data_IF_168519481018
#
_entry.id   IF_168519481018
#
_cell.length_a   1.000
_cell.length_b   1.000
_cell.length_c   1.000
_cell.angle_alpha   90.00
_cell.angle_beta   90.00
_cell.angle_gamma   90.00
#
_symmetry.space_group_name_H-M   'P 1'
#
loop_
_entity.id
_entity.type
_entity.pdbx_description
1 polymer ?
#
# COMPACT_ATOMS: atom_id res chain seq x y z
N UNK A 1 -9.05 -3.85 -7.83
CA UNK A 1 -9.12 -3.91 -9.06
C UNK A 1 -8.86 -2.01 -9.16
N UNK A 2 -8.62 -1.58 -10.99
CA UNK A 2 -8.30 -0.17 -10.99
C UNK A 2 -9.68 0.13 -11.88
N UNK A 3 -10.73 1.21 -11.77
CA UNK A 3 -12.08 1.36 -11.99
C UNK A 3 -11.95 2.38 -13.24
N UNK A 4 -12.76 1.69 -14.24
CA UNK A 4 -12.99 2.34 -15.44
C UNK A 4 -14.09 3.40 -15.37
N UNK A 5 -15.19 2.55 -14.34
CA UNK A 5 -16.17 3.54 -13.91
C UNK A 5 -16.88 3.64 -12.63
N UNK A 6 -16.26 4.41 -11.37
CA UNK A 6 -16.73 3.78 -9.87
C UNK A 6 -18.81 3.49 -9.67
N UNK A 7 -19.21 3.92 -10.39
CA UNK A 7 -20.25 3.46 -10.10
C UNK A 7 -20.73 2.16 -10.62
N UNK A 8 -20.29 1.98 -12.29
CA UNK A 8 -20.66 0.40 -11.90
C UNK A 8 -20.16 -0.70 -11.16
N UNK A 9 -18.73 0.00 -10.13
CA UNK A 9 -18.18 -1.71 -9.59
C UNK A 9 -18.81 -1.13 -7.98
N UNK A 10 -19.56 0.26 -7.85
CA UNK A 10 -20.08 -0.03 -6.35
C UNK A 10 -21.42 -0.33 -6.58
N UNK A 11 -21.93 -0.83 -7.39
CA UNK A 11 -23.27 -1.36 -7.85
C UNK A 11 -22.90 -3.25 -7.85
N UNK A 12 -21.85 -3.56 -7.93
CA UNK A 12 -20.92 -4.71 -7.93
C UNK A 12 -20.68 -4.60 -6.32
N UNK A 13 -20.57 -4.04 -5.43
CA UNK A 13 -20.56 -3.62 -4.40
C UNK A 13 -18.53 -4.06 -3.47
N UNK A 14 -17.92 -3.30 -4.56
CA UNK A 14 -16.76 -2.84 -4.31
C UNK A 14 -16.77 -1.42 -3.88
N UNK A 15 -15.79 -0.88 -3.13
CA UNK A 15 -15.69 0.85 -2.96
C UNK A 15 -13.93 0.81 -2.86
N UNK A 16 -13.76 1.87 -3.22
CA UNK A 16 -12.62 2.43 -3.30
C UNK A 16 -11.58 2.54 -2.25
N UNK A 17 -10.52 2.30 -1.93
CA UNK A 17 -10.36 2.11 -0.44
C UNK A 17 -7.99 2.95 -0.89
N UNK A 18 -7.79 2.97 -1.68
CA UNK A 18 -6.80 3.50 -1.77
C UNK A 18 -6.46 4.48 -3.35
N UNK A 19 -5.19 5.04 -3.08
CA UNK A 19 -4.71 5.63 -4.48
C UNK A 19 -3.53 4.49 -4.93
N UNK A 20 -3.30 4.83 -6.37
CA UNK A 20 -1.64 4.56 -6.77
C UNK A 20 -1.22 6.19 -7.37
N UNK A 21 -0.99 6.98 -7.01
CA UNK A 21 -0.26 8.18 -6.88
C UNK A 21 0.72 8.14 -8.01
N UNK A 22 1.16 9.15 -8.97
CA UNK A 22 2.15 9.66 -9.54
C UNK A 22 2.31 10.72 -9.44
N UNK A 23 3.28 11.62 -8.37
CA UNK A 23 3.97 12.59 -7.73
C UNK A 23 4.90 13.16 -8.23
N UNK A 24 5.13 14.29 -9.15
CA UNK A 24 6.14 15.07 -9.74
C UNK A 24 7.25 16.15 -8.45
N UNK A 25 8.23 16.12 -8.19
CA UNK A 25 8.99 17.30 -7.46
C UNK A 25 10.16 17.40 -7.99
N UNK A 26 10.70 18.26 -7.61
CA UNK A 26 12.49 18.67 -8.09
C UNK A 26 13.35 17.53 -7.40
N UNK A 27 14.18 16.82 -8.39
CA UNK A 27 14.81 15.81 -7.70
C UNK A 27 15.80 16.31 -6.60
N UNK A 28 16.14 17.23 -6.70
CA UNK A 28 17.16 17.79 -5.66
C UNK A 28 16.03 17.84 -4.48
N UNK A 29 14.60 17.74 -4.23
CA UNK A 29 14.12 18.04 -2.97
C UNK A 29 13.90 16.61 -2.59
N UNK A 30 14.37 15.52 -3.16
CA UNK A 30 14.35 13.86 -2.46
C UNK A 30 15.94 13.72 -1.29
N UNK A 31 16.82 15.11 -1.48
CA UNK A 31 17.79 14.98 -0.30
C UNK A 31 17.31 14.86 0.70
N UNK A 32 17.45 14.27 1.87
CA UNK A 32 16.55 13.78 3.21
C UNK A 32 17.45 14.94 3.64
N UNK A 33 16.90 15.52 5.10
CA UNK A 33 17.23 16.43 6.28
C UNK A 33 18.76 15.77 6.64
N UNK A 34 19.77 16.67 6.46
CA UNK A 34 21.11 16.25 7.36
C UNK A 34 21.15 14.99 7.96
N UNK A 35 21.37 14.09 8.18
CA UNK A 35 21.63 13.25 9.04
C UNK A 35 22.60 12.16 8.78
N UNK A 36 23.90 11.29 9.60
CA UNK A 36 24.38 10.86 8.94
C UNK A 36 23.65 9.43 8.75
N UNK A 37 24.12 8.59 7.71
CA UNK A 37 23.80 7.34 7.47
C UNK A 37 24.92 6.19 7.68
N UNK A 38 24.88 5.26 7.81
CA UNK A 38 25.55 4.46 8.45
C UNK A 38 25.37 3.66 7.03
N UNK A 39 25.01 3.28 6.11
CA UNK A 39 24.10 2.49 4.83
C UNK A 39 25.14 3.24 3.56
N UNK A 40 25.65 2.43 2.84
CA UNK A 40 26.39 2.40 1.79
C UNK A 40 25.42 2.39 0.25
N UNK A 41 25.22 2.76 -0.68
CA UNK A 41 24.35 2.63 -2.01
C UNK A 41 25.32 2.00 -2.94
N UNK A 42 24.66 0.61 -3.56
CA UNK A 42 25.75 0.20 -4.80
C UNK A 42 24.55 -0.28 -5.96
N UNK A 43 24.79 -0.38 -6.88
CA UNK A 43 23.53 -0.95 -8.43
C UNK A 43 24.11 -2.02 -7.64
N UNK A 44 22.57 -2.71 -7.95
CA UNK A 44 22.14 -3.96 -8.22
C UNK A 44 21.92 -4.63 -9.18
N UNK A 45 22.72 -6.23 -8.94
CA UNK A 45 22.96 -7.02 -10.09
C UNK A 45 21.99 -8.20 -10.26
N UNK A 46 21.29 -8.47 -11.05
CA UNK A 46 19.99 -9.40 -11.50
C UNK A 46 20.33 -10.96 -11.04
N UNK A 47 21.34 -11.74 -11.10
CA UNK A 47 22.00 -12.79 -10.56
C UNK A 47 21.72 -13.21 -9.21
N UNK A 48 22.25 -11.67 -8.55
CA UNK A 48 22.88 -11.61 -7.35
C UNK A 48 21.90 -11.26 -6.39
N UNK A 49 20.87 -9.75 -6.90
CA UNK A 49 20.54 -9.46 -6.04
C UNK A 49 18.41 -9.75 -5.95
N UNK A 50 18.06 -10.21 -7.15
CA UNK A 50 16.96 -10.52 -7.30
C UNK A 50 16.29 -10.89 -5.74
N UNK A 51 16.61 -12.61 -5.29
CA UNK A 51 16.39 -12.76 -4.34
C UNK A 51 15.90 -12.03 -2.95
N UNK A 52 17.04 -11.11 -2.50
CA UNK A 52 16.92 -9.71 -1.78
C UNK A 52 16.11 -8.96 -2.00
N UNK A 53 15.57 -8.50 -3.38
CA UNK A 53 14.55 -7.75 -3.28
C UNK A 53 13.50 -8.21 -3.53
N UNK A 54 12.99 -9.14 -3.33
CA UNK A 54 11.69 -10.51 -3.16
C UNK A 54 11.14 -10.58 -1.54
N UNK A 55 12.66 -10.51 -1.15
CA UNK A 55 12.53 -10.42 0.28
C UNK A 55 12.60 -9.39 0.92
N UNK A 56 12.98 -8.07 0.45
CA UNK A 56 12.46 -6.57 1.25
C UNK A 56 11.00 -6.32 1.17
N UNK A 57 10.99 -6.40 -0.28
CA UNK A 57 9.58 -6.17 -1.18
C UNK A 57 8.16 -7.25 0.14
N UNK A 58 8.36 -8.34 0.10
CA UNK A 58 7.69 -9.45 0.58
C UNK A 58 7.44 -9.06 2.46
N UNK A 59 8.73 -8.12 2.88
CA UNK A 59 8.70 -8.07 4.16
C UNK A 59 8.05 -6.77 4.41
N UNK A 60 7.97 -5.53 3.35
CA UNK A 60 7.46 -4.14 3.82
C UNK A 60 5.66 -4.69 3.30
N UNK A 61 5.42 -5.59 2.42
CA UNK A 61 4.02 -6.27 1.96
C UNK A 61 3.47 -6.70 2.69
N UNK A 62 4.18 -7.59 3.70
CA UNK A 62 3.64 -8.25 4.90
C UNK A 62 3.37 -7.13 6.03
N UNK A 63 4.04 -6.01 6.47
CA UNK A 63 4.20 -5.23 7.42
C UNK A 63 2.65 -4.31 6.90
N UNK A 64 2.73 -4.08 6.04
CA UNK A 64 1.73 -3.30 5.86
C UNK A 64 0.31 -3.91 5.31
N UNK A 65 -0.72 -3.12 4.67
CA UNK A 65 -1.76 -2.82 3.79
C UNK A 65 -1.68 -2.78 2.56
N UNK A 66 -2.05 -3.80 1.47
CA UNK A 66 -2.42 -3.62 0.18
C UNK A 66 -1.39 -4.39 -0.64
N UNK A 67 -0.66 -4.42 -0.32
CA UNK A 67 0.72 -5.00 -1.42
C UNK A 67 0.54 -6.62 -1.61
N UNK A 68 0.82 -6.35 -2.92
CA UNK A 68 0.52 -8.19 -3.54
C UNK A 68 1.63 -8.62 -3.40
N UNK A 69 0.87 -9.89 -3.30
CA UNK A 69 2.15 -11.24 -3.03
C UNK A 69 2.39 -11.06 -4.77
N UNK A 70 3.96 -10.64 -5.03
CA UNK A 70 4.35 -10.34 -6.13
C UNK A 70 4.65 -11.85 -7.11
N UNK A 71 3.67 -12.88 -6.70
CA UNK A 71 3.86 -14.42 -7.49
C UNK A 71 3.06 -15.01 -8.39
N UNK A 72 3.02 -15.63 -9.60
CA UNK A 72 2.46 -16.09 -10.29
C UNK A 72 1.71 -15.48 -11.86
N UNK A 73 0.92 -15.43 -12.06
CA UNK A 73 1.11 -15.00 -13.51
C UNK A 73 1.13 -13.52 -14.00
N UNK A 74 0.97 -12.92 -12.92
CA UNK A 74 1.07 -11.20 -13.05
C UNK A 74 2.79 -11.05 -13.01
N UNK A 75 3.47 -11.40 -12.24
CA UNK A 75 4.87 -11.66 -11.85
C UNK A 75 5.50 -13.23 -12.12
N UNK A 76 5.75 -13.32 -13.84
CA UNK A 76 6.31 -14.73 -14.43
C UNK A 76 7.81 -14.49 -13.76
N UNK A 77 8.40 -13.45 -14.22
CA UNK A 77 10.52 -13.20 -13.67
C UNK A 77 10.30 -12.66 -12.04
N UNK A 78 8.59 -12.38 -11.32
CA UNK A 78 9.08 -12.57 -10.25
C UNK A 78 10.32 -10.96 -9.91
N UNK A 79 11.27 -11.02 -9.16
CA UNK A 79 11.97 -9.69 -8.53
C UNK A 79 12.73 -9.64 -9.97
N UNK A 80 13.13 -10.43 -11.00
CA UNK A 80 14.38 -10.20 -11.41
C UNK A 80 13.66 -9.57 -12.56
N UNK A 81 12.69 -9.19 -12.78
CA UNK A 81 11.87 -8.57 -13.61
C UNK A 81 12.10 -6.96 -13.33
N UNK A 82 11.98 -6.66 -12.42
CA UNK A 82 12.56 -5.27 -12.15
C UNK A 82 13.89 -4.58 -12.32
N UNK A 83 15.18 -5.86 -13.15
CA UNK A 83 16.23 -5.31 -13.81
C UNK A 83 16.17 -5.71 -15.10
N UNK A 84 15.02 -6.12 -16.12
CA UNK A 84 14.98 -6.11 -16.71
C UNK A 84 14.95 -4.56 -17.81
N UNK A 85 13.96 -3.46 -17.13
CA UNK A 85 13.56 -2.35 -17.65
C UNK A 85 13.79 -1.08 -16.63
N UNK A 86 14.39 -1.48 -15.62
CA UNK A 86 14.87 -0.42 -14.50
C UNK A 86 16.23 -0.66 -14.14
N UNK A 87 17.07 0.62 -13.76
CA UNK A 87 17.85 0.55 -12.88
C UNK A 87 17.49 0.34 -11.53
N UNK A 88 18.42 -0.63 -10.74
CA UNK A 88 17.94 -0.84 -9.39
C UNK A 88 18.93 -0.26 -8.66
N UNK A 89 18.96 0.07 -7.44
CA UNK A 89 20.04 1.18 -6.50
C UNK A 89 19.65 -0.06 -4.95
N UNK A 90 20.75 -0.51 -4.33
CA UNK A 90 20.33 -1.14 -2.76
C UNK A 90 21.55 -0.12 -1.73
N UNK A 91 20.78 -0.36 -0.64
CA UNK A 91 21.22 0.07 0.48
C UNK A 91 21.75 -0.92 1.28
N UNK A 92 22.94 -0.75 1.42
CA UNK A 92 23.21 -1.84 2.72
C UNK A 92 24.25 -0.99 3.97
N UNK A 93 23.60 -1.89 4.81
CA UNK A 93 24.59 -1.58 6.35
C UNK A 93 25.89 -1.64 6.68
N UNK A 94 26.42 -1.27 7.42
CA UNK A 94 28.24 -1.60 7.93
C UNK A 94 28.31 -2.68 8.05
N UNK A 95 27.56 -3.98 8.23
CA UNK A 95 27.56 -5.29 8.46
C UNK A 95 27.34 -6.00 6.75
N UNK A 96 27.13 -5.18 5.75
CA UNK A 96 26.89 -5.35 4.38
C UNK A 96 25.35 -6.03 4.29
N UNK A 97 24.75 -6.39 5.23
CA UNK A 97 23.49 -6.65 5.00
C UNK A 97 23.18 -5.52 3.92
N UNK A 98 21.65 -5.93 2.83
CA UNK A 98 21.19 -4.95 2.32
C UNK A 98 19.65 -5.16 3.13
N UNK A 99 19.75 -2.97 2.92
CA UNK A 99 18.20 -3.06 3.84
C UNK A 99 17.46 -2.45 3.24
N UNK A 100 17.44 -2.21 1.69
CA UNK A 100 16.64 -1.37 0.88
C UNK A 100 16.97 -1.34 -0.62
N UNK A 101 15.92 -1.28 -1.10
CA UNK A 101 15.76 -0.70 -2.69
C UNK A 101 14.90 -0.01 -3.37
N UNK A 102 16.02 0.48 -4.44
CA UNK A 102 14.44 1.06 -5.07
C UNK A 102 14.77 0.87 -6.82
N UNK A 103 13.76 1.14 -7.50
CA UNK A 103 13.43 0.82 -8.82
C UNK A 103 13.64 2.16 -9.82
N UNK A 104 14.07 2.46 -10.39
CA UNK A 104 14.14 3.37 -11.51
C UNK A 104 14.62 3.83 -12.65
N UNK A 105 14.37 4.29 -13.94
CA UNK A 105 14.26 4.63 -14.82
C UNK A 105 15.04 5.94 -15.12
N UNK A 106 16.03 5.90 -15.71
CA UNK A 106 16.63 7.21 -16.49
C UNK A 106 15.63 7.71 -17.67
N UNK A 107 14.91 8.69 -17.68
CA UNK A 107 14.06 8.86 -18.60
C UNK A 107 14.60 9.69 -20.22
N UNK A 108 13.58 9.56 -21.29
CA UNK A 108 14.36 9.67 -22.46
C UNK A 108 15.55 10.44 -22.70
N UNK A 109 16.03 11.33 -22.21
CA UNK A 109 15.87 12.83 -22.84
C UNK A 109 17.91 13.25 -21.76
N UNK A 110 18.84 13.35 -22.83
CA UNK A 110 19.88 13.86 -22.35
C UNK A 110 20.29 15.13 -23.20
N UNK A 111 19.13 15.44 -24.08
CA UNK A 111 19.13 17.05 -24.47
C UNK A 111 17.48 17.71 -24.26
N UNK A 112 18.24 18.47 -23.67
CA UNK A 112 16.82 19.66 -23.17
C UNK A 112 15.94 20.03 -22.51
N UNK A 113 16.62 19.63 -21.18
CA UNK A 113 16.40 20.11 -19.89
C UNK A 113 14.65 19.40 -19.27
N UNK A 114 14.44 18.00 -20.05
CA UNK A 114 13.26 17.41 -19.66
C UNK A 114 14.00 16.13 -18.84
N UNK A 115 15.32 15.83 -18.38
CA UNK A 115 15.26 14.38 -17.79
C UNK A 115 14.25 14.61 -16.67
N UNK A 116 13.59 13.36 -16.43
CA UNK A 116 12.61 12.98 -15.60
C UNK A 116 13.21 11.54 -14.85
N UNK A 117 13.68 11.44 -13.47
CA UNK A 117 13.55 10.19 -13.24
C UNK A 117 12.16 9.57 -13.16
N UNK A 118 11.77 8.41 -13.24
CA UNK A 118 10.40 7.63 -13.07
C UNK A 118 10.93 6.98 -11.82
N UNK A 119 10.79 7.23 -10.76
CA UNK A 119 10.90 5.97 -9.98
C UNK A 119 9.90 5.22 -9.44
N UNK A 120 9.90 3.56 -9.78
CA UNK A 120 8.69 3.01 -9.51
C UNK A 120 8.48 2.75 -8.22
N UNK A 121 9.56 2.10 -7.31
CA UNK A 121 9.58 1.73 -5.76
C UNK A 121 10.74 2.32 -4.91
N UNK A 122 10.46 2.31 -3.56
CA UNK A 122 11.53 2.74 -3.18
C UNK A 122 10.93 1.80 -1.63
N UNK A 123 11.76 0.42 -1.68
CA UNK A 123 11.84 -0.33 -0.03
C UNK A 123 12.74 -0.26 0.76
N UNK A 124 12.35 0.44 1.92
CA UNK A 124 13.74 0.25 3.09
C UNK A 124 13.10 -0.12 4.32
N UNK A 125 13.61 -0.98 4.87
CA UNK A 125 13.56 -1.75 6.57
C UNK A 125 13.94 -0.58 7.45
N UNK A 126 14.94 0.06 7.10
CA UNK A 126 14.99 1.30 8.45
C UNK A 126 15.39 2.89 7.51
N UNK A 127 15.12 3.69 8.49
CA UNK A 127 15.21 5.51 7.94
C UNK A 127 16.79 5.69 7.74
N UNK A 128 17.78 4.39 7.51
CA UNK A 128 18.69 4.45 7.18
C UNK A 128 19.09 4.07 5.74
N UNK A 129 18.68 3.02 5.52
CA UNK A 129 18.65 2.49 3.98
C UNK A 129 17.60 3.89 3.35
N UNK A 130 16.26 4.06 3.89
CA UNK A 130 15.53 5.00 3.03
C UNK A 130 16.43 6.16 2.39
N UNK A 131 17.27 7.34 3.63
CA UNK A 131 18.08 8.27 3.34
C UNK A 131 18.77 8.25 2.51
N UNK A 132 19.54 6.80 2.27
CA UNK A 132 21.05 6.49 1.59
C UNK A 132 19.97 6.23 -0.20
N UNK A 133 19.16 5.82 -0.10
CA UNK A 133 18.86 5.44 -1.54
C UNK A 133 18.23 7.20 -1.98
N UNK A 134 17.62 7.49 -0.99
CA UNK A 134 16.94 8.92 -1.39
C UNK A 134 18.43 10.02 -1.85
N UNK A 135 19.47 10.05 -1.10
CA UNK A 135 20.35 10.59 -1.21
C UNK A 135 21.02 10.54 -2.63
N UNK A 136 21.11 9.06 -2.75
CA UNK A 136 21.02 8.37 -4.13
C UNK A 136 20.62 9.10 -5.62
N UNK A 137 19.17 9.04 -5.15
CA UNK A 137 18.34 9.97 -6.20
C UNK A 137 18.79 11.10 -6.11
N UNK A 138 18.92 11.81 -5.22
CA UNK A 138 19.04 13.29 -5.04
C UNK A 138 20.49 13.92 -6.04
N UNK A 139 21.52 13.00 -6.28
CA UNK A 139 22.58 13.16 -6.68
C UNK A 139 22.45 13.18 -8.32
N UNK A 140 21.13 13.38 -9.13
CA UNK A 140 20.86 12.80 -10.64
C UNK A 140 20.16 14.08 -10.08
N UNK A 141 20.36 15.52 -9.61
CA UNK A 141 20.02 16.55 -9.84
C UNK A 141 20.16 17.15 -11.71
N UNK A 142 21.00 17.32 -11.44
CA UNK A 142 22.27 18.21 -12.93
C UNK A 142 21.87 17.51 -14.07
N UNK A 143 21.87 16.08 -14.70
CA UNK A 143 21.15 15.27 -15.44
C UNK A 143 19.40 14.99 -15.15
N UNK A 144 19.14 15.08 -14.30
CA UNK A 144 17.23 14.96 -14.35
C UNK A 144 16.83 15.44 -13.15
N UNK A 145 16.64 16.95 -13.31
CA UNK A 145 16.31 17.95 -12.51
C UNK A 145 14.69 17.73 -12.08
N UNK A 146 13.65 16.72 -12.55
CA UNK A 146 12.69 16.79 -12.35
C UNK A 146 12.72 14.79 -11.72
N UNK A 147 11.95 14.72 -10.65
CA UNK A 147 11.83 12.79 -10.56
C UNK A 147 9.73 12.92 -10.66
N UNK A 148 9.28 11.77 -11.24
CA UNK A 148 8.25 10.98 -11.34
C UNK A 148 8.20 9.92 -9.84
N UNK A 149 7.54 10.15 -9.24
CA UNK A 149 7.56 9.52 -7.80
C UNK A 149 5.95 8.45 -7.69
N UNK A 150 6.68 6.97 -7.51
CA UNK A 150 4.78 6.34 -7.99
C UNK A 150 4.75 5.63 -6.07
N UNK A 151 3.87 5.55 -5.93
CA UNK A 151 3.15 5.42 -4.67
C UNK A 151 2.48 6.17 -4.24
N UNK A 152 1.98 6.13 -2.40
CA UNK A 152 1.19 6.89 -2.04
C UNK A 152 2.05 7.79 -2.01
N UNK A 153 1.65 9.51 -2.11
CA UNK A 153 1.67 10.44 -1.78
C UNK A 153 2.58 10.87 -0.05
N UNK A 154 1.10 10.36 0.52
CA UNK A 154 1.95 10.81 2.07
C UNK A 154 2.72 9.63 2.18
N UNK A 155 3.01 8.90 1.68
CA UNK A 155 4.00 7.71 1.84
C UNK A 155 5.79 8.77 1.59
N UNK A 156 5.43 9.22 0.48
CA UNK A 156 6.55 10.75 0.16
C UNK A 156 6.75 11.49 1.15
N UNK A 157 6.00 12.37 1.34
CA UNK A 157 5.69 13.20 2.51
C UNK A 157 6.29 13.25 3.73
N UNK A 158 6.39 11.87 4.16
CA UNK A 158 7.29 11.50 5.48
C UNK A 158 8.47 11.03 5.84
N UNK A 159 9.31 11.15 4.00
CA UNK A 159 10.37 9.87 3.83
C UNK A 159 11.44 11.95 3.59
N UNK A 160 10.78 12.67 2.84
CA UNK A 160 11.50 14.00 2.66
C UNK A 160 11.22 15.04 3.31
N UNK A 161 12.30 16.00 3.16
CA UNK A 161 12.32 17.33 3.91
C UNK A 161 11.37 18.05 3.30
N UNK A 162 11.39 18.24 2.02
CA UNK A 162 11.03 19.63 1.58
C UNK A 162 8.93 19.35 1.12
N UNK A 163 8.34 20.38 0.72
CA UNK A 163 7.40 20.03 0.79
C UNK A 163 7.03 19.37 -0.81
N UNK A 164 5.82 18.31 -0.84
CA UNK A 164 5.27 17.17 -1.55
C UNK A 164 3.95 18.39 -2.15
N UNK A 165 4.16 18.35 -3.70
CA UNK A 165 2.93 18.71 -3.80
C UNK A 165 1.71 17.37 -4.31
N UNK A 166 1.20 18.25 -4.52
CA UNK A 166 0.12 16.95 -4.91
C UNK A 166 0.14 16.09 -5.91
N UNK A 167 -0.55 14.83 -6.12
CA UNK A 167 -0.11 14.00 -7.44
C UNK A 167 -0.28 14.58 -8.72
N UNK A 168 0.47 14.23 -9.59
CA UNK A 168 0.09 14.97 -11.06
C UNK A 168 -1.17 14.04 -11.58
N UNK A 169 -0.99 12.38 -11.34
CA UNK A 169 -1.64 11.37 -11.76
C UNK A 169 -2.38 10.70 -10.33
N UNK A 170 -3.58 10.23 -10.09
CA UNK A 170 -3.88 9.31 -8.90
C UNK A 170 -5.06 8.74 -9.84
N UNK A 171 -4.54 7.47 -9.70
CA UNK A 171 -4.97 6.20 -9.64
C UNK A 171 -6.05 5.51 -9.10
N UNK A 172 -7.10 5.81 -8.73
CA UNK A 172 -8.07 5.28 -7.25
C UNK A 172 -7.65 3.04 -7.56
N UNK A 173 -7.75 2.41 -6.39
CA UNK A 173 -7.96 1.39 -6.75
C UNK A 173 -9.08 0.98 -5.68
N UNK A 174 -10.39 -0.27 -5.66
CA UNK A 174 -11.06 -0.68 -5.28
C UNK A 174 -10.77 -2.22 -4.64
N UNK A 175 -11.28 -2.37 -3.59
CA UNK A 175 -11.81 -4.26 -2.73
C UNK A 175 -12.96 -3.90 -2.63
N UNK A 176 -13.29 -5.48 -2.76
CA UNK A 176 -14.74 -6.23 -2.18
C UNK A 176 -14.57 -7.69 -1.70
N UNK A 177 -14.63 -7.26 -0.57
CA UNK A 177 -14.58 -8.83 0.02
C UNK A 177 -15.85 -9.57 -0.85
N UNK A 178 -15.53 -11.02 -1.19
CA UNK A 178 -16.21 -11.62 -1.48
C UNK A 178 -16.68 -12.83 -0.69
N UNK A 179 -15.63 -12.97 -0.02
CA UNK A 179 -16.08 -14.42 1.30
C UNK A 179 -15.94 -13.43 2.40
N UNK A 180 -16.73 -12.93 3.24
CA UNK A 180 -16.59 -12.29 4.45
C UNK A 180 -16.38 -13.27 5.54
N UNK A 181 -16.63 -13.98 5.69
CA UNK A 181 -16.16 -15.47 6.50
C UNK A 181 -14.89 -15.44 6.41
N UNK A 182 -14.02 -16.11 4.74
CA UNK A 182 -13.40 -16.55 4.96
C UNK A 182 -12.06 -15.18 4.82
N UNK A 183 -12.04 -13.92 4.29
CA UNK A 183 -11.69 -13.15 4.48
C UNK A 183 -11.36 -12.71 5.89
N UNK A 184 -11.98 -12.36 6.37
CA UNK A 184 -11.61 -12.04 8.84
C UNK A 184 -11.23 -13.34 8.83
N UNK A 185 -11.19 -14.59 8.96
CA UNK A 185 -10.37 -15.81 9.01
C UNK A 185 -8.74 -15.09 8.85
N UNK A 186 -8.75 -15.09 7.80
CA UNK A 186 -7.29 -14.74 6.49
C UNK A 186 -6.49 -13.37 7.18
N UNK A 187 -7.06 -12.62 7.83
CA UNK A 187 -6.74 -11.21 8.08
C UNK A 187 -6.25 -11.26 9.24
N UNK A 188 -5.14 -10.81 9.11
CA UNK A 188 -3.95 -10.87 10.58
C UNK A 188 -5.08 -9.32 11.17
N UNK A 189 -5.42 -9.25 12.50
CA UNK A 189 -5.65 -8.62 13.60
C UNK A 189 -4.36 -7.63 14.05
N UNK A 190 -4.67 -6.42 15.07
CA UNK A 190 -4.09 -6.41 16.41
C UNK A 190 -4.04 -7.12 17.26
N UNK A 191 -2.29 -7.85 17.62
CA UNK A 191 -2.05 -8.62 18.64
C UNK A 191 -3.18 -8.21 19.98
N UNK A 192 -3.54 -7.18 20.28
CA UNK A 192 -3.33 -6.80 21.77
C UNK A 192 -4.77 -6.20 22.08
N UNK A 193 -5.80 -6.24 20.32
CA UNK A 193 -7.73 -5.94 20.44
C UNK A 193 -7.92 -7.17 20.56
N UNK A 194 -8.87 -6.98 21.33
CA UNK A 194 -10.00 -7.72 21.73
C UNK A 194 -11.74 -6.87 21.22
N UNK A 195 -12.16 -7.58 20.55
CA UNK A 195 -13.55 -6.74 19.96
C UNK A 195 -14.76 -7.82 19.74
N UNK A 196 -15.96 -7.39 19.86
CA UNK A 196 -16.70 -8.26 19.36
C UNK A 196 -18.15 -7.08 18.66
N UNK A 197 -18.52 -7.59 17.47
CA UNK A 197 -19.49 -6.21 17.08
C UNK A 197 -20.38 -7.57 16.38
N UNK A 198 -21.67 -7.07 16.18
CA UNK A 198 -22.80 -7.79 15.80
C UNK A 198 -23.52 -6.91 14.66
N UNK A 199 -23.34 -7.40 12.82
CA UNK A 199 -23.89 -6.67 12.34
C UNK A 199 -24.62 -7.39 11.16
N UNK A 200 -26.03 -7.02 10.83
CA UNK A 200 -26.09 -7.05 9.41
C UNK A 200 -25.17 -6.97 8.66
N UNK A 201 -25.00 -7.90 7.52
CA UNK A 201 -24.30 -7.47 6.42
C UNK A 201 -24.79 -7.47 5.36
N UNK A 202 -25.06 -6.58 4.74
CA UNK A 202 -25.99 -6.07 3.42
C UNK A 202 -25.02 -6.22 1.78
N UNK A 203 -25.03 -7.07 1.20
CA UNK A 203 -24.69 -6.99 -0.09
C UNK A 203 -25.90 -7.65 -1.21
N UNK A 204 -25.96 -6.48 -1.88
CA UNK A 204 -26.89 -6.83 -3.15
C UNK A 204 -27.13 -7.59 -4.20
N UNK A 205 -25.85 -8.20 -3.99
CA UNK A 205 -25.10 -9.46 -5.45
C UNK A 205 -25.04 -10.79 -4.18
N UNK A 206 -24.83 -10.75 -3.00
CA UNK A 206 -24.54 -11.83 -2.57
C UNK A 206 -25.89 -12.21 -1.11
N UNK A 207 -27.02 -12.33 -1.95
CA UNK A 207 -28.32 -12.53 -0.49
C UNK A 207 -27.82 -12.97 0.33
N UNK A 208 -27.17 -14.76 -0.33
CA UNK A 208 -27.06 -15.08 1.16
C UNK A 208 -25.99 -14.88 2.15
N UNK A 209 -25.30 -14.04 1.95
CA UNK A 209 -24.55 -13.16 3.04
C UNK A 209 -25.39 -12.09 4.01
N UNK A 210 -26.18 -12.19 3.49
CA UNK A 210 -27.29 -10.80 4.32
C UNK A 210 -28.10 -11.50 5.11
N UNK A 211 -27.50 -11.69 6.24
CA UNK A 211 -27.51 -12.03 7.60
C UNK A 211 -27.33 -11.37 8.42
N UNK A 212 -27.72 -11.83 9.67
CA UNK A 212 -26.62 -11.27 11.09
C UNK A 212 -25.64 -11.86 11.51
N UNK A 213 -24.57 -11.38 11.62
CA UNK A 213 -23.01 -12.13 11.77
C UNK A 213 -22.44 -11.65 12.93
N UNK A 214 -22.12 -11.74 13.69
CA UNK A 214 -20.90 -11.93 15.07
C UNK A 214 -19.52 -12.10 14.46
N UNK A 215 -18.80 -10.76 14.84
CA UNK A 215 -17.19 -10.43 14.56
C UNK A 215 -16.58 -10.85 15.63
N UNK A 216 -15.82 -11.64 16.21
CA UNK A 216 -14.82 -11.84 17.37
C UNK A 216 -13.27 -11.43 17.12
N UNK A 217 -12.67 -10.50 17.21
CA UNK A 217 -11.40 -10.68 17.75
C UNK A 217 -11.21 -10.87 18.30
N UNK A 218 -9.87 -11.78 18.30
CA UNK A 218 -8.59 -11.41 19.83
C UNK A 218 -7.33 -12.22 19.49
N UNK A 219 -6.41 -11.74 20.01
CA UNK A 219 -5.44 -12.48 19.77
C UNK A 219 -4.69 -12.64 18.68
N UNK A 220 -5.11 -11.46 17.93
CA UNK A 220 -4.40 -11.47 16.43
C UNK A 220 -5.46 -12.06 15.36
N UNK A 221 -6.26 -12.99 15.75
CA UNK A 221 -7.26 -13.50 14.81
C UNK A 221 -8.62 -13.07 14.89
N UNK A 222 -9.38 -13.35 13.64
CA UNK A 222 -10.95 -12.53 13.56
C UNK A 222 -11.68 -14.18 13.33
N UNK A 223 -12.76 -14.25 14.13
CA UNK A 223 -13.67 -15.03 13.20
C UNK A 223 -14.91 -14.70 13.55
N UNK A 224 -15.80 -14.73 12.03
CA UNK A 224 -17.14 -14.14 11.56
C UNK A 224 -18.01 -15.18 11.47
N UNK A 225 -19.21 -15.29 12.66
CA UNK A 225 -20.07 -16.27 12.27
C UNK A 225 -21.53 -16.14 12.31
N UNK A 226 -22.37 -16.83 11.97
CA UNK A 226 -23.44 -16.24 11.83
C UNK A 226 -23.86 -16.15 13.70
N UNK A 227 -25.67 -15.40 13.55
CA UNK A 227 -25.91 -15.07 15.06
C UNK A 227 -27.18 -14.76 14.51
N UNK A 228 -28.22 -14.98 15.85
CA UNK A 228 -29.72 -14.27 15.94
C UNK A 228 -30.00 -13.06 15.96
N UNK A 229 -28.61 -12.19 16.14
CA UNK A 229 -28.95 -10.79 16.72
C UNK A 229 -27.90 -9.80 16.23
N UNK A 230 -28.09 -8.66 16.01
CA UNK A 230 -27.26 -7.61 15.11
C UNK A 230 -27.49 -6.34 16.03
N UNK A 231 -26.58 -5.25 16.44
CA UNK A 231 -27.01 -4.04 16.79
C UNK A 231 -26.92 -3.12 15.40
N UNK A 232 -26.45 -3.26 14.28
CA UNK A 232 -26.23 -2.74 13.61
C UNK A 232 -26.39 -3.23 11.95
N UNK A 233 -26.55 -2.21 10.85
CA UNK A 233 -26.10 -3.16 9.30
C UNK A 233 -25.07 -2.38 8.99
N UNK A 234 -24.46 -3.23 8.42
CA UNK A 234 -23.26 -2.78 7.47
C UNK A 234 -23.06 -3.26 6.25
N UNK A 235 -23.09 -2.40 5.29
CA UNK A 235 -22.89 -2.86 3.75
C UNK A 235 -21.74 -3.54 3.17
N UNK A 236 -21.27 -4.18 2.40
CA UNK A 236 -20.62 -4.73 1.87
C UNK A 236 -19.25 -3.98 1.41
N UNK A 237 -19.77 -2.40 0.88
CA UNK A 237 -18.81 -1.32 0.58
C UNK A 237 -18.22 -0.83 2.03
N UNK A 238 -18.97 -0.89 3.23
CA UNK A 238 -18.28 -0.45 4.68
C UNK A 238 -17.57 -1.60 4.89
N UNK A 239 -17.95 -2.83 4.56
CA UNK A 239 -16.83 -3.89 4.95
C UNK A 239 -15.92 -3.87 4.48
N UNK A 240 -15.67 -3.61 2.96
CA UNK A 240 -14.33 -3.55 2.02
C UNK A 240 -13.89 -2.27 2.45
N UNK A 241 -13.81 -0.86 3.30
CA UNK A 241 -13.23 0.15 3.52
C UNK A 241 -12.84 -0.24 4.99
N UNK A 242 -13.52 -0.57 6.17
CA UNK A 242 -12.90 -1.32 7.18
C UNK A 242 -11.47 -2.41 6.80
N UNK A 243 -12.02 -3.72 6.22
CA UNK A 243 -11.14 -4.48 5.98
C UNK A 243 -9.79 -3.85 5.34
N UNK A 244 -9.86 -3.23 4.64
CA UNK A 244 -8.60 -2.17 4.04
C UNK A 244 -8.06 -1.25 4.72
N UNK A 245 -8.60 -0.62 6.13
CA UNK A 245 -7.77 -0.12 7.06
C UNK A 245 -7.96 2.03 6.20
N UNK A 246 -9.23 1.56 5.76
CA UNK A 246 -9.32 2.86 4.75
C UNK A 246 -10.36 4.03 5.25
N UNK A 247 -10.87 3.54 5.91
CA UNK A 247 -11.91 4.27 6.61
C UNK A 247 -12.72 3.89 8.05
N UNK A 248 -13.21 4.97 8.80
CA UNK A 248 -13.46 4.31 10.00
C UNK A 248 -14.69 4.21 10.46
N UNK A 249 -15.77 3.71 11.71
CA UNK A 249 -16.93 3.54 11.64
C UNK A 249 -17.92 5.02 11.54
N UNK A 250 -17.13 5.94 11.77
CA UNK A 250 -17.92 7.40 12.00
C UNK A 250 -17.46 7.76 10.20
N UNK A 251 -17.13 7.60 9.57
CA UNK A 251 -16.98 7.92 7.90
C UNK A 251 -18.14 7.07 7.84
N UNK A 252 -17.93 5.83 7.62
CA UNK A 252 -19.36 4.76 6.94
C UNK A 252 -20.90 5.35 7.73
N UNK A 253 -20.53 5.73 8.90
CA UNK A 253 -22.27 6.24 9.40
C UNK A 253 -22.45 7.37 8.50
N UNK A 254 -21.37 8.74 8.74
CA UNK A 254 -21.74 9.57 7.54
C UNK A 254 -21.70 9.16 5.90
N UNK A 255 -21.51 8.33 5.50
CA UNK A 255 -21.39 8.00 3.56
C UNK A 255 -22.45 6.89 4.30
N UNK A 256 -23.47 6.40 5.30
CA UNK A 256 -24.58 5.61 4.94
C UNK A 256 -24.03 4.16 4.72
N UNK A 257 -23.34 3.83 4.94
CA UNK A 257 -22.59 2.09 4.50
C UNK A 257 -22.78 1.50 6.36
N UNK A 258 -22.85 2.37 7.50
CA UNK A 258 -23.08 1.55 8.73
C UNK A 258 -23.75 2.44 9.18
N UNK A 259 -25.21 1.89 10.28
CA UNK A 259 -26.31 2.56 10.48
C UNK A 259 -26.10 2.72 12.09
N UNK A 260 -25.11 1.88 12.96
CA UNK A 260 -25.51 1.66 14.17
C UNK A 260 -24.21 2.07 14.55
N UNK A 261 -23.99 2.36 15.58
CA UNK A 261 -22.43 2.55 16.36
C UNK A 261 -22.16 0.74 16.58
N UNK A 262 -20.49 0.33 16.57
CA UNK A 262 -20.37 -0.77 16.88
C UNK A 262 -18.96 -0.67 17.58
N UNK A 263 -18.86 -0.45 19.03
CA UNK A 263 -17.89 -0.26 20.00
C UNK A 263 -16.25 -1.30 19.41
N UNK A 264 -15.51 -0.98 19.62
CA UNK A 264 -14.20 -1.83 19.48
C UNK A 264 -14.02 -2.21 18.01
N UNK A 265 -14.67 -1.78 16.67
CA UNK A 265 -14.74 -2.28 15.37
C UNK A 265 -13.64 -1.47 14.68
N UNK A 266 -13.22 -0.36 14.74
CA UNK A 266 -12.16 0.76 14.28
C UNK A 266 -10.81 0.32 15.33
N UNK A 267 -10.95 -0.52 16.06
CA UNK A 267 -10.06 -0.73 16.98
C UNK A 267 -9.66 -1.73 16.17
N UNK A 268 -10.46 -3.26 16.04
CA UNK A 268 -9.97 -4.28 15.14
C UNK A 268 -9.33 -4.43 13.98
N UNK A 269 -9.45 -2.98 13.27
CA UNK A 269 -10.10 -3.08 11.76
C UNK A 269 -8.53 -2.14 11.78
N UNK A 270 -8.16 -1.30 12.59
CA UNK A 270 -6.70 -0.70 12.48
C UNK A 270 -5.62 -1.27 12.03
N UNK A 271 -4.77 -0.48 11.31
CA UNK A 271 -3.96 -0.72 10.48
C UNK A 271 -3.30 0.36 9.86
N UNK A 272 -2.04 0.05 9.00
CA UNK A 272 -1.18 1.04 7.75
C UNK A 272 -2.29 1.26 7.15
N UNK A 273 -1.96 2.97 6.67
CA UNK A 273 -3.07 3.18 5.44
C UNK A 273 -2.59 2.09 4.21
N UNK A 274 -3.63 1.45 3.72
CA UNK A 274 -3.60 1.06 2.32
C UNK A 274 -2.84 1.41 1.21
N UNK A 275 -1.82 0.89 0.72
CA UNK A 275 -0.97 1.01 -0.03
C UNK A 275 -0.27 -0.16 -1.28
N UNK A 276 -0.54 0.43 -2.61
CA UNK A 276 -0.47 -0.78 -3.67
C UNK A 276 0.51 0.24 -4.27
N UNK A 277 1.86 -0.54 -5.17
CA UNK A 277 2.65 -0.43 -5.73
C UNK A 277 2.73 -0.88 -7.33
N UNK A 278 1.36 -1.80 -7.59
CA UNK A 278 1.41 -1.88 -8.94
C UNK A 278 0.56 -1.65 -9.55
N UNK A 279 0.15 -1.39 -10.96
CA UNK A 279 -1.02 -1.71 -11.85
C UNK A 279 -1.10 -2.88 -11.94
N UNK A 280 -2.47 -3.19 -12.20
CA UNK A 280 -3.35 -4.65 -13.15
C UNK A 280 -4.42 -4.39 -13.76
#
# INVERSE_FOLDING_TARGET
>A
LFPTVVPLYRSLGWEVVGTLDDTRLATRDLAPAPADTDCTVRTGEPDRDAATIEALYDGWAAAGAGGLTRRGRLFPGGAADAFASSLVSLAAGPDGTTRGFVTYDRGRGYRGGEGELRVWELVAADAGAARALLGSLARWHPVASTVLWRGPTAGLQRLVGAAVPPPVTTQPWMLRVVDPVAAVDARGFPERVSAQASFVLDDPQQPQVCQAWQLEVSGGRGALSPTGTAAARLHVRGLALLYAGAATGDDLRRAGLLDGDLPGLDAAFAGPAPALLDYF
#
